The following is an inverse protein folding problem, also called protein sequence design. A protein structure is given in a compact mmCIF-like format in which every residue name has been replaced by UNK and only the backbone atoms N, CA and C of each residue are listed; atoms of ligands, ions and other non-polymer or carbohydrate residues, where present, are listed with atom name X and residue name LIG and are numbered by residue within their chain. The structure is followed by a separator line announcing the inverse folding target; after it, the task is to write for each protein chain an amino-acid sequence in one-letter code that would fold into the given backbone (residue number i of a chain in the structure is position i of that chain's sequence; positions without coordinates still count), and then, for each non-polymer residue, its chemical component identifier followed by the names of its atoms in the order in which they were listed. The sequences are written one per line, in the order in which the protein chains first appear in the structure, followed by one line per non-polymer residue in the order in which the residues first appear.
data_IF_656861937427
#
_entry.id   IF_656861937427
#
_cell.length_a   1.000
_cell.length_b   1.000
_cell.length_c   1.000
_cell.angle_alpha   90.00
_cell.angle_beta   90.00
_cell.angle_gamma   90.00
#
_symmetry.space_group_name_H-M   'P 1'
#
loop_
_entity.id
_entity.type
_entity.pdbx_description
1 polymer ?
#
# COMPACT_ATOMS: atom_id res chain seq x y z
N UNK A 1 31.78 34.64 3.73
CA UNK A 1 30.54 34.38 2.46
C UNK A 1 30.49 32.88 2.07
N UNK A 2 29.47 32.21 2.12
CA UNK A 2 29.00 30.52 1.80
C UNK A 2 29.59 30.38 0.56
N UNK A 3 30.02 29.39 -0.31
CA UNK A 3 30.45 29.23 -1.72
C UNK A 3 29.02 29.09 -2.33
N UNK A 4 28.95 29.89 -3.27
CA UNK A 4 27.67 29.70 -4.35
C UNK A 4 27.41 28.37 -5.01
N UNK A 5 28.50 28.09 -5.24
CA UNK A 5 28.41 26.77 -5.81
C UNK A 5 28.16 25.43 -5.13
N UNK A 6 28.80 25.48 -3.35
CA UNK A 6 27.83 24.82 -2.60
C UNK A 6 26.62 24.26 -2.82
N UNK A 7 25.88 25.82 -2.91
CA UNK A 7 24.44 26.11 -2.18
C UNK A 7 23.48 25.65 -4.08
N UNK A 8 24.32 25.84 -4.98
CA UNK A 8 23.61 25.57 -6.02
C UNK A 8 23.55 23.55 -6.61
N UNK A 9 24.89 22.95 -6.07
CA UNK A 9 24.92 21.61 -5.98
C UNK A 9 24.32 20.81 -4.97
N UNK A 10 24.13 21.52 -3.36
CA UNK A 10 23.39 21.16 -2.44
C UNK A 10 22.08 21.20 -2.45
N UNK A 11 21.12 22.42 -3.15
CA UNK A 11 20.31 22.40 -3.64
C UNK A 11 19.73 21.31 -4.46
N UNK A 12 19.00 20.22 -3.58
CA UNK A 12 18.27 19.22 -3.78
C UNK A 12 17.25 19.18 -5.05
N UNK A 13 16.96 18.50 -5.86
CA UNK A 13 16.76 18.03 -7.33
C UNK A 13 15.28 18.85 -6.61
N UNK A 14 15.12 19.87 -7.83
CA UNK A 14 14.21 20.78 -8.24
C UNK A 14 13.90 21.56 -6.66
N UNK A 15 14.63 22.80 -6.03
CA UNK A 15 14.35 23.34 -5.73
C UNK A 15 13.69 23.22 -4.34
N UNK A 16 15.33 22.97 -3.41
CA UNK A 16 15.69 22.72 -1.78
C UNK A 16 13.98 22.25 -1.10
N UNK A 17 12.63 21.94 -1.64
CA UNK A 17 11.83 21.21 -0.97
C UNK A 17 11.49 19.99 -0.67
N UNK A 18 12.21 19.12 -1.34
CA UNK A 18 12.01 17.54 -1.53
C UNK A 18 12.82 16.93 -0.28
N UNK A 19 12.15 16.17 0.47
CA UNK A 19 12.95 15.57 1.54
C UNK A 19 14.13 15.13 1.20
N UNK A 20 15.10 14.64 2.33
CA UNK A 20 16.01 13.85 1.75
C UNK A 20 15.69 12.23 1.66
N UNK A 21 16.70 11.36 0.87
CA UNK A 21 16.93 10.40 0.62
C UNK A 21 16.69 8.97 2.24
N UNK A 22 17.11 9.54 2.96
CA UNK A 22 17.39 8.77 4.61
C UNK A 22 15.51 9.28 4.88
N UNK A 23 15.26 10.28 4.66
CA UNK A 23 13.99 10.70 4.97
C UNK A 23 13.10 9.97 4.47
N UNK A 24 12.92 9.40 3.35
CA UNK A 24 11.96 8.99 1.86
C UNK A 24 12.01 7.45 2.41
N UNK A 25 13.40 7.04 3.36
CA UNK A 25 13.21 5.80 3.78
C UNK A 25 12.54 5.26 5.00
N UNK A 26 12.43 6.10 5.81
CA UNK A 26 11.97 5.98 6.96
C UNK A 26 10.49 6.33 7.00
N UNK A 27 9.32 7.12 6.22
CA UNK A 27 8.94 7.36 5.88
C UNK A 27 7.87 6.50 5.02
N UNK A 28 8.77 5.78 3.81
CA UNK A 28 8.13 4.37 2.92
C UNK A 28 8.19 3.01 3.71
N UNK A 29 9.00 3.14 4.41
CA UNK A 29 8.82 1.96 5.32
C UNK A 29 7.37 0.99 5.98
N UNK A 30 7.24 2.09 6.72
CA UNK A 30 5.75 2.03 7.32
C UNK A 30 4.74 1.64 6.45
N UNK A 31 4.69 2.27 5.55
CA UNK A 31 4.00 1.87 3.84
C UNK A 31 3.79 0.36 3.67
N UNK A 32 5.09 -0.02 3.03
CA UNK A 32 5.46 -1.51 2.52
C UNK A 32 5.24 -2.36 4.18
N UNK A 33 4.90 -2.27 5.38
CA UNK A 33 4.86 -3.03 6.35
C UNK A 33 3.08 -3.13 6.52
N UNK A 34 2.49 -1.92 5.91
CA UNK A 34 0.83 -1.90 6.37
C UNK A 34 0.50 -2.45 5.06
N UNK A 35 1.02 -2.72 3.37
CA UNK A 35 0.47 -3.20 2.45
C UNK A 35 1.19 -4.78 2.32
N UNK A 36 2.33 -4.69 3.43
CA UNK A 36 2.65 -6.17 3.65
C UNK A 36 1.14 -6.95 4.47
N UNK A 37 0.91 -6.59 5.73
CA UNK A 37 -0.15 -6.59 6.04
C UNK A 37 -0.81 -7.18 5.60
N UNK A 38 -1.85 -6.03 4.42
CA UNK A 38 -2.81 -6.20 3.67
C UNK A 38 -2.84 -7.33 2.71
N UNK A 39 -1.76 -7.68 2.12
CA UNK A 39 -1.34 -8.68 1.23
C UNK A 39 -1.40 -10.32 2.37
N UNK A 40 -1.61 -10.15 3.22
CA UNK A 40 -1.45 -11.21 4.25
C UNK A 40 -2.80 -11.70 4.86
N UNK A 41 -3.58 -10.30 5.06
CA UNK A 41 -5.29 -10.10 4.58
C UNK A 41 -6.01 -11.09 3.90
N UNK A 42 -5.27 -10.24 2.51
CA UNK A 42 -6.07 -10.84 1.55
C UNK A 42 -6.06 -12.09 1.38
N UNK A 43 -4.67 -12.91 1.84
CA UNK A 43 -4.54 -13.80 1.36
C UNK A 43 -5.54 -14.95 2.26
N UNK A 44 -5.38 -14.60 3.47
CA UNK A 44 -6.34 -15.19 4.71
C UNK A 44 -8.44 -15.28 4.16
N UNK A 45 -8.37 -13.63 4.00
CA UNK A 45 -10.01 -14.11 2.81
C UNK A 45 -9.78 -14.97 1.37
N UNK A 46 -8.98 -15.19 0.51
CA UNK A 46 -8.90 -16.28 -0.39
C UNK A 46 -8.90 -17.55 -0.22
N UNK A 47 -8.19 -17.84 1.40
CA UNK A 47 -8.27 -19.15 2.06
C UNK A 47 -9.86 -19.63 2.76
N UNK A 48 -10.09 -18.38 3.42
CA UNK A 48 -11.08 -19.19 4.23
C UNK A 48 -12.61 -19.05 3.58
N UNK A 49 -12.64 -17.83 2.81
CA UNK A 49 -14.46 -17.21 2.26
C UNK A 49 -15.03 -18.61 1.48
N UNK A 50 -15.91 -19.03 1.56
CA UNK A 50 -16.72 -19.92 0.69
C UNK A 50 -16.82 -19.82 -0.51
N UNK A 51 -17.10 -18.39 -0.89
CA UNK A 51 -17.50 -18.31 -2.58
C UNK A 51 -16.20 -18.03 -3.44
N UNK A 52 -15.74 -19.43 -4.56
CA UNK A 52 -15.22 -19.62 -5.60
C UNK A 52 -14.98 -18.07 -5.92
N UNK A 53 -15.96 -17.37 -6.42
CA UNK A 53 -16.04 -16.56 -7.69
C UNK A 53 -15.59 -14.83 -6.76
N UNK A 54 -16.13 -15.37 -5.69
CA UNK A 54 -15.32 -13.72 -4.81
C UNK A 54 -13.67 -14.39 -4.69
N UNK A 55 -13.41 -15.26 -4.25
CA UNK A 55 -11.68 -15.21 -3.80
C UNK A 55 -10.84 -15.48 -5.59
N UNK A 56 -12.00 -15.77 -6.60
CA UNK A 56 -11.46 -15.45 -7.54
C UNK A 56 -10.80 -14.00 -8.16
N UNK A 57 -11.98 -13.10 -7.71
CA UNK A 57 -11.60 -11.96 -7.94
C UNK A 57 -10.91 -11.54 -7.22
N UNK A 58 -10.52 -11.67 -5.70
CA UNK A 58 -9.71 -11.17 -4.92
C UNK A 58 -8.18 -11.83 -5.08
N UNK A 59 -8.15 -12.62 -5.65
CA UNK A 59 -6.46 -13.23 -6.35
C UNK A 59 -6.40 -12.66 -7.27
N UNK A 60 -7.44 -11.50 -8.39
CA UNK A 60 -6.69 -11.08 -9.10
C UNK A 60 -6.21 -10.39 -9.18
N UNK A 61 -6.83 -9.06 -8.13
CA UNK A 61 -6.35 -8.19 -7.57
C UNK A 61 -5.23 -7.50 -6.49
N UNK A 62 -4.72 -8.67 -5.75
CA UNK A 62 -3.78 -9.31 -5.04
C UNK A 62 -2.18 -9.04 -6.03
N UNK A 63 -2.64 -9.46 -7.19
CA UNK A 63 -1.04 -9.41 -7.93
C UNK A 63 -1.11 -8.00 -7.96
N UNK A 64 -1.88 -7.27 -8.23
CA UNK A 64 -1.37 -5.71 -8.18
C UNK A 64 -0.76 -5.21 -6.63
N UNK A 65 -1.56 -5.59 -5.80
CA UNK A 65 -1.24 -5.30 -4.53
C UNK A 65 0.28 -5.65 -4.22
N UNK A 66 0.79 -6.88 -4.50
CA UNK A 66 2.26 -7.27 -4.27
C UNK A 66 3.27 -6.61 -4.94
N UNK A 67 2.80 -6.32 -6.41
CA UNK A 67 3.65 -5.32 -7.32
C UNK A 67 3.98 -4.10 -6.76
N UNK A 68 3.07 -3.66 -5.78
CA UNK A 68 3.04 -2.47 -5.08
C UNK A 68 3.71 -2.35 -4.24
N UNK A 69 3.56 -3.28 -3.53
CA UNK A 69 4.99 -4.29 -2.50
C UNK A 69 6.04 -3.29 -3.00
N UNK A 70 6.73 -4.37 -4.01
CA UNK A 70 8.06 -4.17 -4.96
C UNK A 70 8.61 -3.14 -5.37
N UNK A 71 7.32 -1.65 -5.85
CA UNK A 71 7.43 -0.61 -6.44
C UNK A 71 8.54 0.03 -4.86
N UNK A 72 7.61 0.26 -4.17
CA UNK A 72 7.92 1.09 -2.88
C UNK A 72 9.18 0.26 -2.38
N UNK A 73 9.36 -1.18 -2.25
CA UNK A 73 10.64 -1.37 -2.08
C UNK A 73 12.20 -0.91 -2.51
N UNK A 74 11.72 -0.71 -4.57
CA UNK A 74 12.34 -0.43 -5.31
C UNK A 74 13.04 0.79 -4.63
N UNK A 75 11.94 1.82 -4.56
CA UNK A 75 12.20 2.74 -4.29
C UNK A 75 12.66 3.10 -2.88
N UNK A 76 12.97 2.43 -2.19
CA UNK A 76 13.70 2.36 -0.90
C UNK A 76 15.45 2.25 -1.11
N UNK A 77 15.24 0.88 -1.44
CA UNK A 77 16.77 0.14 -2.01
C UNK A 77 17.27 1.40 -3.08
N UNK A 78 16.30 2.23 -3.88
CA UNK A 78 17.12 3.29 -4.94
C UNK A 78 17.53 4.05 -3.64
N UNK A 79 16.94 4.51 -2.93
CA UNK A 79 17.22 5.84 -2.11
C UNK A 79 18.93 5.38 -0.73
N UNK A 80 18.73 3.74 -0.81
CA UNK A 80 19.95 3.25 -0.03
C UNK A 80 19.57 2.46 0.95
N UNK A 81 18.20 2.76 1.37
CA UNK A 81 17.49 1.99 2.55
C UNK A 81 17.70 0.79 2.32
N UNK A 82 17.06 -0.04 3.34
CA UNK A 82 16.42 -1.52 3.44
C UNK A 82 15.13 -1.30 3.72
N UNK A 83 14.13 -2.22 2.54
CA UNK A 83 12.83 -2.23 2.78
C UNK A 83 12.93 -3.39 4.05
N UNK A 84 11.54 -2.62 4.64
CA UNK A 84 10.44 -3.87 5.46
C UNK A 84 9.82 -5.18 4.59
N UNK A 85 10.46 -5.90 4.91
CA UNK A 85 10.38 -7.56 4.25
C UNK A 85 9.46 -8.53 4.92
N UNK A 86 8.47 -8.24 5.98
CA UNK A 86 7.65 -9.24 6.79
C UNK A 86 8.26 -10.08 6.81
N UNK A 87 8.89 -10.70 7.15
CA UNK A 87 10.08 -12.31 7.90
C UNK A 87 9.77 -12.40 9.08
N UNK A 88 9.30 -11.31 10.00
CA UNK A 88 8.63 -11.33 11.35
C UNK A 88 6.99 -11.60 11.29
N UNK A 89 6.64 -12.44 9.89
CA UNK A 89 5.03 -12.02 10.03
C UNK A 89 4.73 -13.60 9.29
N UNK A 90 3.76 -14.61 10.11
CA UNK A 90 3.11 -15.52 10.23
C UNK A 90 2.14 -15.37 9.21
N UNK A 91 1.42 -16.53 9.00
CA UNK A 91 0.30 -16.48 8.48
C UNK A 91 -0.97 -16.63 9.46
N UNK A 92 -0.87 -16.94 11.00
CA UNK A 92 -1.66 -17.80 11.57
C UNK A 92 -1.93 -15.95 12.57
N UNK A 93 -1.27 -14.63 12.53
CA UNK A 93 -1.28 -13.64 12.95
C UNK A 93 -2.13 -12.78 12.04
N UNK A 94 -2.98 -13.37 11.13
CA UNK A 94 -4.05 -13.11 10.09
C UNK A 94 -5.51 -13.89 10.56
N UNK A 95 -6.56 -12.70 11.51
CA UNK A 95 -7.68 -13.65 11.07
C UNK A 95 -8.55 -12.43 11.19
N UNK A 96 -9.41 -12.62 10.28
CA UNK A 96 -10.49 -11.41 9.96
C UNK A 96 -12.30 -11.94 10.51
N UNK A 97 -12.27 -13.15 11.44
CA UNK A 97 -13.30 -13.94 11.28
C UNK A 97 -14.03 -14.74 10.61
N UNK A 98 -14.58 -15.86 11.01
CA UNK A 98 -15.64 -16.93 10.23
C UNK A 98 -16.52 -16.08 9.09
N UNK A 99 -17.31 -14.79 9.28
CA UNK A 99 -18.54 -14.64 8.80
C UNK A 99 -17.54 -13.73 7.51
N UNK A 100 -18.01 -14.37 6.18
CA UNK A 100 -17.92 -14.08 4.80
C UNK A 100 -17.77 -12.83 4.64
N UNK A 101 -19.17 -12.09 4.95
CA UNK A 101 -19.58 -10.88 4.37
C UNK A 101 -18.90 -10.06 5.39
N UNK A 102 -18.36 -10.61 6.57
CA UNK A 102 -17.80 -9.92 7.77
C UNK A 102 -15.84 -9.49 7.42
N UNK A 103 -15.48 -10.52 6.99
CA UNK A 103 -14.04 -10.82 6.29
C UNK A 103 -13.81 -9.67 5.52
N UNK A 104 -15.40 -9.43 4.29
CA UNK A 104 -15.27 -8.56 3.32
C UNK A 104 -14.98 -7.13 3.60
N UNK A 105 -15.93 -6.78 4.49
CA UNK A 105 -15.90 -5.64 5.00
C UNK A 105 -14.48 -4.75 5.98
N UNK A 106 -14.26 -6.26 6.89
CA UNK A 106 -12.83 -5.70 7.66
C UNK A 106 -11.73 -5.38 6.68
N UNK A 107 -11.66 -6.63 5.44
CA UNK A 107 -10.82 -6.28 4.29
C UNK A 107 -10.48 -4.68 3.35
N UNK A 108 -11.79 -4.79 3.78
CA UNK A 108 -12.20 -3.46 2.93
C UNK A 108 -11.81 -2.19 3.78
N UNK A 109 -11.99 -2.08 5.40
CA UNK A 109 -11.54 -1.20 6.39
C UNK A 109 -10.03 -0.70 5.98
N UNK A 110 -9.07 -1.89 6.28
CA UNK A 110 -7.71 -1.93 6.04
C UNK A 110 -7.06 -1.88 4.68
N UNK A 111 -7.92 -1.86 3.47
CA UNK A 111 -7.45 -1.29 2.31
C UNK A 111 -8.08 0.50 2.45
N UNK A 112 -8.74 0.73 3.07
CA UNK A 112 -9.15 2.28 3.29
C UNK A 112 -8.38 3.06 3.86
N UNK A 113 -7.91 2.43 5.04
CA UNK A 113 -6.82 2.69 5.84
C UNK A 113 -5.34 3.06 5.33
N UNK A 114 -5.23 1.79 4.57
CA UNK A 114 -4.11 1.90 3.24
C UNK A 114 -4.03 3.14 1.94
N UNK A 115 -5.10 3.21 1.80
CA UNK A 115 -5.18 4.19 0.47
C UNK A 115 -5.49 5.64 0.95
N UNK A 116 -5.36 5.64 2.23
CA UNK A 116 -5.98 7.28 2.99
C UNK A 116 -4.29 7.71 3.59
N UNK A 117 -3.22 6.41 4.06
CA UNK A 117 -2.22 6.58 4.48
C UNK A 117 -1.31 6.96 3.22
N UNK A 118 -1.37 6.39 2.10
CA UNK A 118 -1.32 6.82 1.06
C UNK A 118 -1.55 7.71 0.39
N UNK A 119 -2.53 8.37 0.40
CA UNK A 119 -2.90 9.64 0.20
C UNK A 119 -2.26 10.62 0.99
N UNK A 120 -2.59 10.76 2.32
CA UNK A 120 -1.92 11.24 3.16
C UNK A 120 -0.22 11.74 2.90
N UNK A 121 0.51 10.40 2.72
CA UNK A 121 1.81 10.76 2.74
C UNK A 121 1.85 11.15 0.94
N UNK A 122 1.31 11.04 0.22
CA UNK A 122 1.53 11.61 -1.12
C UNK A 122 1.34 13.14 -1.21
N UNK A 123 0.25 13.63 -0.34
CA UNK A 123 -0.31 15.14 -0.25
C UNK A 123 0.71 15.92 0.55
N UNK A 124 0.97 14.94 1.43
CA UNK A 124 1.78 15.90 3.06
C UNK A 124 3.48 16.25 2.78
N UNK A 125 3.67 15.42 1.93
CA UNK A 125 5.38 15.43 2.00
C UNK A 125 5.41 15.35 0.33
N UNK A 126 6.43 16.15 -0.04
CA UNK A 126 7.37 16.86 -0.88
C UNK A 126 8.47 15.79 -0.94
N UNK A 127 8.47 14.23 -1.47
CA UNK A 127 8.96 13.39 -1.95
C UNK A 127 9.23 13.76 -3.31
N UNK A 128 10.39 12.58 -4.08
CA UNK A 128 11.23 13.05 -4.90
C UNK A 128 9.68 12.71 -6.25
N UNK A 129 9.72 13.79 -7.53
CA UNK A 129 8.76 13.43 -8.32
C UNK A 129 8.50 11.88 -8.75
N UNK A 130 9.39 11.24 -8.61
CA UNK A 130 9.57 9.93 -9.31
C UNK A 130 8.38 8.81 -8.19
N UNK A 131 9.01 9.15 -6.96
CA UNK A 131 8.05 8.71 -5.66
C UNK A 131 6.73 9.07 -5.62
N UNK A 132 6.54 10.64 -5.90
CA UNK A 132 5.21 10.64 -6.17
C UNK A 132 4.32 10.35 -7.03
N UNK A 133 5.06 10.09 -7.98
CA UNK A 133 4.31 9.13 -9.52
C UNK A 133 3.81 7.75 -8.66
N UNK A 134 5.05 7.14 -7.94
CA UNK A 134 4.57 6.41 -7.64
C UNK A 134 3.05 5.84 -6.44
N UNK A 135 3.77 6.93 -6.08
CA UNK A 135 2.17 6.84 -4.76
C UNK A 135 0.89 7.26 -5.12
N UNK A 136 0.92 8.08 -6.13
CA UNK A 136 -0.26 8.55 -7.40
C UNK A 136 -0.88 7.00 -7.53
N UNK A 137 0.40 6.14 -8.29
CA UNK A 137 -0.39 5.07 -8.71
C UNK A 137 -0.77 4.14 -7.60
N UNK A 138 -0.33 3.79 -7.11
CA UNK A 138 -0.76 2.94 -5.70
C UNK A 138 -2.07 3.58 -5.11
N UNK A 139 -1.98 4.84 -4.69
CA UNK A 139 -3.34 5.43 -4.53
C UNK A 139 -4.68 4.77 -5.40
N UNK A 140 -4.01 5.06 -7.07
CA UNK A 140 -5.12 4.14 -7.92
C UNK A 140 -5.49 3.06 -7.87
N UNK A 141 -4.32 2.43 -7.73
CA UNK A 141 -4.59 1.01 -8.01
C UNK A 141 -5.60 0.10 -6.26
N UNK A 142 -5.16 1.05 -5.16
CA UNK A 142 -6.18 0.80 -3.86
C UNK A 142 -7.49 1.05 -4.06
N UNK A 143 -7.53 1.97 -5.11
CA UNK A 143 -8.96 2.81 -4.96
C UNK A 143 -10.21 1.58 -6.25
N UNK A 144 -8.67 0.75 -7.05
CA UNK A 144 -9.41 -0.07 -8.19
C UNK A 144 -10.19 -1.29 -6.99
N UNK A 145 -9.24 -1.42 -6.00
CA UNK A 145 -9.39 -2.56 -4.97
C UNK A 145 -10.87 -2.24 -3.88
N UNK A 146 -10.76 -1.27 -3.55
CA UNK A 146 -11.98 -1.13 -2.76
C UNK A 146 -13.20 -0.36 -3.50
N UNK A 147 -13.20 -0.18 -4.63
CA UNK A 147 -14.37 -0.41 -5.81
C UNK A 147 -14.66 -1.78 -5.90
N UNK A 148 -14.02 -2.75 -6.27
CA UNK A 148 -13.94 -4.43 -5.90
C UNK A 148 -14.55 -4.89 -4.99
N UNK A 149 -14.25 -4.32 -3.85
CA UNK A 149 -14.96 -4.74 -2.27
C UNK A 149 -16.28 -4.47 -2.13
N UNK A 150 -16.58 -2.86 -2.65
CA UNK A 150 -17.55 -2.83 -2.27
C UNK A 150 -18.71 -3.37 -2.82
N UNK A 151 -18.34 -3.32 -4.35
CA UNK A 151 -19.17 -4.60 -5.18
C UNK A 151 -19.10 -6.11 -4.55
N UNK A 152 -18.49 -6.58 -4.22
CA UNK A 152 -18.27 -7.83 -3.44
C UNK A 152 -19.15 -8.03 -2.33
N UNK A 153 -19.36 -7.14 -1.56
CA UNK A 153 -19.88 -7.02 -0.82
C UNK A 153 -21.63 -6.19 -0.66
N UNK A 154 -21.77 -5.57 -1.30
CA UNK A 154 -23.26 -5.58 -2.13
C UNK A 154 -23.65 -6.63 -2.46
N UNK A 155 -23.00 -7.24 -3.04
CA UNK A 155 -23.50 -8.57 -3.84
C UNK A 155 -24.42 -9.79 -3.07
N UNK A 156 -22.64 -9.83 -1.68
CA UNK A 156 -23.21 -10.78 -0.85
C UNK A 156 -24.44 -10.62 -0.09
N UNK A 157 -24.51 -9.07 0.36
CA UNK A 157 -25.81 -8.42 1.06
C UNK A 157 -26.82 -9.04 0.75
N UNK A 158 -26.73 -8.36 -1.02
CA UNK A 158 -28.20 -8.67 -1.63
C UNK A 158 -28.87 -10.18 -1.61
N UNK A 159 -27.21 -11.33 -1.54
CA UNK A 159 -27.58 -12.54 -1.74
C UNK A 159 -28.25 -13.41 -0.14
N UNK A 160 -27.99 -12.50 0.77
CA UNK A 160 -28.72 -13.05 2.51
C UNK A 160 -30.18 -12.18 2.38
N UNK A 161 -30.71 -11.53 1.69
CA UNK A 161 -31.65 -11.12 1.71
C UNK A 161 -32.99 -11.95 1.26
#
# INVERSE_FOLDING_TARGET
MPNPIKEALLNRGWAGKTITRAETVERLNPLVRQFLRLNHNYQYVIRSHADSAVTKALKRVQKTARADVGKLSETILSCGGTPENGTDMEADDFDLGDDNVGMLRQLKDLETDLNDAVGREREEIEHQMRTRGILDALKSNSAERLKLLSDLIDRAEAAAT
#
